data_IF_336282809818
#
_entry.id   IF_336282809818
#
_cell.length_a   1.000
_cell.length_b   1.000
_cell.length_c   1.000
_cell.angle_alpha   90.00
_cell.angle_beta   90.00
_cell.angle_gamma   90.00
#
_symmetry.space_group_name_H-M   'P 1'
#
loop_
_entity.id
_entity.type
_entity.pdbx_description
1 polymer ?
#
# COMPACT_ATOMS: atom_id res chain seq x y z
N UNK A 1 18.86 11.16 -3.01
CA UNK A 1 18.01 10.72 -4.12
C UNK A 1 17.70 9.22 -3.38
N UNK A 2 15.86 9.38 -3.03
CA UNK A 2 15.56 8.03 -2.59
C UNK A 2 15.39 7.19 -3.08
N UNK A 3 15.58 5.64 -2.52
CA UNK A 3 15.24 4.53 -3.14
C UNK A 3 14.29 3.83 -3.03
N UNK A 4 13.74 3.10 -4.74
CA UNK A 4 12.64 2.58 -5.25
C UNK A 4 12.35 1.41 -4.64
N UNK A 5 11.67 1.07 -3.89
CA UNK A 5 11.51 -0.34 -3.44
C UNK A 5 10.06 -0.41 -3.82
N UNK A 6 9.78 -2.17 -4.42
CA UNK A 6 8.69 -2.70 -4.66
C UNK A 6 8.21 -3.87 -3.67
N UNK A 7 7.44 -4.13 -2.97
CA UNK A 7 6.93 -5.04 -1.86
C UNK A 7 5.66 -5.90 -2.44
N UNK A 8 5.57 -7.33 -2.71
CA UNK A 8 4.55 -7.50 -2.97
C UNK A 8 4.42 -9.09 -2.28
N UNK A 9 3.11 -9.57 -1.86
CA UNK A 9 3.16 -11.06 -1.65
C UNK A 9 2.32 -11.42 -2.79
N UNK A 10 3.42 -12.85 -3.66
CA UNK A 10 2.34 -13.60 -4.42
C UNK A 10 2.81 -14.93 -4.21
N UNK A 11 1.80 -15.57 -5.06
CA UNK A 11 2.12 -17.00 -5.25
C UNK A 11 3.56 -17.95 -5.91
N UNK A 12 3.54 -18.84 -5.71
CA UNK A 12 5.08 -19.74 -6.04
C UNK A 12 5.21 -19.34 -8.00
N UNK A 13 3.70 -19.77 -8.65
CA UNK A 13 4.17 -19.06 -9.90
C UNK A 13 3.36 -17.67 -10.65
N UNK A 14 4.02 -16.71 -9.74
CA UNK A 14 3.76 -15.25 -9.69
C UNK A 14 2.74 -14.43 -9.76
N UNK A 15 1.71 -14.60 -9.62
CA UNK A 15 0.42 -14.06 -9.16
C UNK A 15 0.32 -13.43 -7.65
N UNK A 16 0.04 -11.91 -8.13
CA UNK A 16 -0.12 -10.71 -6.89
C UNK A 16 -1.34 -10.75 -6.58
N UNK A 17 -2.09 -11.29 -6.78
CA UNK A 17 -4.18 -11.62 -6.68
C UNK A 17 -4.65 -12.89 -7.56
N UNK A 18 -5.93 -13.27 -7.37
CA UNK A 18 -6.24 -14.44 -8.17
C UNK A 18 -7.40 -13.53 -9.17
N UNK A 19 -8.14 -14.29 -9.81
CA UNK A 19 -8.36 -13.85 -11.30
C UNK A 19 -9.93 -13.04 -11.04
N UNK A 20 -10.69 -12.56 -9.46
CA UNK A 20 -11.50 -11.65 -9.82
C UNK A 20 -10.88 -10.88 -8.24
N UNK A 21 -9.71 -11.02 -8.29
CA UNK A 21 -9.17 -9.44 -7.45
C UNK A 21 -8.68 -10.35 -5.98
N UNK A 22 -8.85 -11.61 -5.87
CA UNK A 22 -9.08 -11.99 -4.03
C UNK A 22 -7.77 -12.35 -3.65
N UNK A 23 -6.91 -11.48 -2.74
CA UNK A 23 -5.85 -11.67 -2.57
C UNK A 23 -5.88 -12.65 -0.59
N UNK A 24 -6.78 -13.05 -0.83
CA UNK A 24 -7.28 -13.70 1.35
C UNK A 24 -6.22 -14.75 1.09
N UNK A 25 -6.27 -15.86 0.36
CA UNK A 25 -4.77 -16.32 0.22
C UNK A 25 -3.40 -16.17 0.51
N UNK A 26 -3.43 -15.13 -0.33
CA UNK A 26 -1.49 -14.38 -0.17
C UNK A 26 -1.69 -13.87 0.87
N UNK A 27 -2.41 -13.47 1.59
CA UNK A 27 -2.36 -12.25 2.40
C UNK A 27 -2.48 -12.96 3.83
N UNK A 28 -2.73 -14.58 4.15
CA UNK A 28 -3.08 -15.28 5.19
C UNK A 28 -1.65 -15.15 6.08
N UNK A 29 -0.71 -15.16 5.47
CA UNK A 29 0.35 -14.99 6.20
C UNK A 29 0.48 -13.98 7.32
N UNK A 30 -0.34 -12.60 7.21
CA UNK A 30 -0.53 -11.54 8.47
C UNK A 30 -1.14 -12.11 9.51
N UNK A 31 -2.03 -12.84 9.11
CA UNK A 31 -2.34 -13.48 10.60
C UNK A 31 -2.30 -14.95 10.65
N UNK A 32 -1.14 -15.84 10.74
CA UNK A 32 -0.53 -16.55 11.13
C UNK A 32 0.19 -17.08 11.92
N UNK A 33 1.08 -16.15 12.39
CA UNK A 33 1.89 -16.07 13.68
C UNK A 33 1.27 -15.72 14.81
N UNK A 34 2.32 -15.43 16.05
CA UNK A 34 2.63 -15.14 17.23
C UNK A 34 2.73 -13.92 17.85
N UNK A 35 3.38 -13.02 16.91
CA UNK A 35 3.55 -11.99 17.85
C UNK A 35 2.77 -10.84 17.14
N UNK A 36 1.74 -10.14 17.79
CA UNK A 36 1.04 -8.71 16.86
C UNK A 36 2.03 -7.81 16.71
N UNK A 37 1.54 -6.92 15.73
CA UNK A 37 2.42 -5.77 15.39
C UNK A 37 1.01 -4.69 14.66
N UNK A 38 1.08 -3.45 15.18
CA UNK A 38 -0.28 -2.61 14.59
C UNK A 38 0.57 -2.10 13.37
N UNK A 39 -0.12 -1.99 12.36
CA UNK A 39 0.12 -1.19 10.82
C UNK A 39 -0.01 0.30 11.58
N UNK A 40 1.19 0.95 11.09
CA UNK A 40 1.29 2.10 11.28
C UNK A 40 0.08 2.97 10.81
N UNK A 41 -0.37 3.75 10.99
CA UNK A 41 -1.30 4.90 10.40
C UNK A 41 -2.64 4.28 10.61
N UNK A 42 -2.86 2.91 11.32
CA UNK A 42 -4.12 2.71 11.19
C UNK A 42 -4.43 1.90 12.43
N UNK A 43 -5.33 1.29 13.16
CA UNK A 43 -5.83 0.31 13.70
C UNK A 43 -5.84 -0.73 13.81
N UNK A 44 -5.62 -1.16 12.91
CA UNK A 44 -4.90 -3.11 12.15
C UNK A 44 -4.20 -3.55 12.62
N UNK A 45 -4.50 -4.78 13.63
CA UNK A 45 -3.47 -5.60 14.07
C UNK A 45 -3.12 -6.65 12.89
N UNK A 46 -1.78 -7.00 12.88
CA UNK A 46 -1.59 -7.78 12.18
C UNK A 46 -0.96 -8.86 13.43
N UNK A 47 -1.23 -10.67 12.52
CA UNK A 47 -0.43 -11.52 13.79
C UNK A 47 0.64 -12.83 13.08
N UNK A 48 1.61 -11.87 13.07
CA UNK A 48 2.95 -12.76 11.90
C UNK A 48 4.31 -13.33 12.93
N UNK A 49 5.14 -13.73 12.51
CA UNK A 49 6.35 -14.74 13.00
C UNK A 49 6.89 -13.29 13.52
N UNK A 50 7.21 -13.36 14.17
CA UNK A 50 8.15 -12.66 15.31
C UNK A 50 9.23 -11.98 14.38
N UNK A 51 9.86 -13.01 13.24
CA UNK A 51 11.02 -12.39 12.02
C UNK A 51 10.57 -11.70 11.20
N UNK A 52 9.24 -11.65 10.84
CA UNK A 52 8.28 -10.98 9.87
C UNK A 52 7.80 -9.70 10.35
N UNK A 53 7.38 -10.06 11.50
CA UNK A 53 7.18 -8.78 11.93
C UNK A 53 8.10 -7.68 12.23
N UNK A 54 9.54 -7.62 12.81
CA UNK A 54 11.01 -7.21 13.04
C UNK A 54 11.22 -6.68 11.48
N UNK A 55 10.91 -7.42 10.12
CA UNK A 55 11.56 -7.47 9.75
C UNK A 55 10.55 -5.88 8.32
N UNK A 56 8.75 -6.15 8.73
CA UNK A 56 8.02 -5.39 8.11
C UNK A 56 8.33 -3.80 8.95
N UNK A 57 8.51 -3.91 10.46
CA UNK A 57 8.87 -2.29 11.22
C UNK A 57 9.58 -1.25 10.75
N UNK A 58 10.99 -2.50 10.34
CA UNK A 58 12.47 -2.09 10.27
C UNK A 58 12.18 -1.43 8.62
N UNK A 59 11.38 -2.30 7.69
CA UNK A 59 11.44 -1.74 6.13
C UNK A 59 10.39 -0.47 6.10
N UNK A 60 9.09 -0.98 6.97
CA UNK A 60 7.89 0.21 6.58
C UNK A 60 8.34 1.36 7.25
N UNK A 61 9.10 1.20 8.53
CA UNK A 61 9.38 2.47 8.84
C UNK A 61 10.71 3.67 7.93
N UNK A 62 10.83 3.59 6.90
CA UNK A 62 11.97 3.90 5.64
C UNK A 62 11.45 4.05 4.65
N UNK A 63 9.74 3.78 4.41
CA UNK A 63 8.95 4.56 3.71
C UNK A 63 8.27 6.23 3.84
N UNK A 64 9.01 6.49 2.69
CA UNK A 64 8.25 8.04 3.02
C UNK A 64 7.07 8.13 2.01
N UNK A 65 6.86 7.81 1.00
CA UNK A 65 5.60 7.72 0.05
C UNK A 65 5.42 5.95 -0.36
N UNK A 66 4.05 5.93 -0.51
CA UNK A 66 3.27 4.77 -0.88
C UNK A 66 2.91 5.37 -2.23
N UNK A 67 3.42 4.47 -3.64
CA UNK A 67 3.03 4.72 -4.92
C UNK A 67 2.14 3.04 -5.17
N UNK A 68 0.68 3.94 -5.67
CA UNK A 68 -0.27 2.28 -6.07
C UNK A 68 -0.68 2.41 -7.39
N UNK A 69 -1.29 1.94 -8.26
CA UNK A 69 -2.26 1.84 -9.21
C UNK A 69 -3.98 1.84 -8.80
N UNK A 70 -4.80 2.79 -9.47
CA UNK A 70 -5.97 2.62 -9.35
C UNK A 70 -6.62 1.62 -9.14
N UNK A 71 -6.07 -0.14 -9.70
CA UNK A 71 -7.42 -1.25 -9.16
C UNK A 71 -6.95 -1.30 -7.44
N UNK A 72 -5.68 -1.03 -6.98
CA UNK A 72 -5.19 -1.65 -5.77
C UNK A 72 -6.00 -0.70 -4.64
N UNK A 73 -6.35 0.44 -5.52
CA UNK A 73 -6.75 1.60 -4.34
C UNK A 73 -8.52 1.27 -4.27
N UNK A 74 -8.74 0.80 -5.51
CA UNK A 74 -10.37 0.53 -5.39
C UNK A 74 -11.05 -0.57 -4.79
N UNK A 75 -9.45 -1.88 -5.06
CA UNK A 75 -9.79 -3.24 -4.57
C UNK A 75 -9.92 -3.26 -2.39
N UNK A 76 -8.69 -1.89 -2.44
CA UNK A 76 -8.70 -1.88 -0.90
C UNK A 76 -9.85 -0.67 -0.58
N UNK A 77 -10.74 -0.83 -1.01
CA UNK A 77 -11.45 0.28 -0.53
C UNK A 77 -10.94 1.66 0.07
N UNK A 78 -10.06 2.32 -0.88
CA UNK A 78 -9.20 3.10 -0.25
C UNK A 78 -8.36 3.51 0.93
N UNK A 79 -8.16 2.11 1.06
CA UNK A 79 -8.29 1.64 2.90
C UNK A 79 -9.26 2.44 3.96
N UNK A 80 -10.25 3.15 3.46
CA UNK A 80 -11.70 3.27 4.45
C UNK A 80 -11.05 5.11 4.62
N UNK A 81 -10.22 5.78 3.58
CA UNK A 81 -9.53 6.97 3.69
C UNK A 81 -8.62 7.24 4.41
N UNK A 82 -7.83 5.87 4.96
CA UNK A 82 -6.64 6.01 5.92
C UNK A 82 -5.19 6.34 5.35
N UNK A 83 -4.21 7.04 5.48
CA UNK A 83 -2.83 6.45 4.82
C UNK A 83 -2.32 5.86 5.75
N UNK A 84 -2.47 4.09 5.33
CA UNK A 84 -1.63 3.54 5.67
C UNK A 84 -0.04 3.81 6.00
N UNK A 85 0.76 3.09 6.71
CA UNK A 85 2.08 3.73 7.31
C UNK A 85 2.27 5.19 7.48
N UNK A 86 0.99 6.09 7.35
CA UNK A 86 1.53 7.58 7.89
C UNK A 86 1.52 8.47 6.83
N UNK A 87 2.17 7.44 5.45
CA UNK A 87 2.96 8.51 4.33
C UNK A 87 2.23 8.84 3.18
N UNK A 88 2.55 9.91 2.34
CA UNK A 88 1.64 10.19 1.63
C UNK A 88 1.25 9.21 0.37
N UNK A 89 0.13 9.07 -0.35
CA UNK A 89 -0.12 8.12 -1.03
C UNK A 89 -0.25 8.84 -3.00
N UNK A 90 0.23 8.17 -3.11
CA UNK A 90 0.44 8.59 -5.00
C UNK A 90 -0.52 7.62 -5.35
N UNK A 91 -1.90 7.68 -6.15
CA UNK A 91 -2.57 6.84 -6.81
C UNK A 91 -2.74 7.13 -8.50
N UNK A 92 -1.62 6.47 -8.72
CA UNK A 92 -1.98 6.22 -10.84
C UNK A 92 -2.86 6.14 -11.44
N UNK A 93 -3.40 6.56 -12.14
CA UNK A 93 -4.84 7.17 -12.93
C UNK A 93 -5.31 7.66 -13.91
N UNK A 94 -5.52 7.58 -14.69
CA UNK A 94 -6.24 8.23 -16.06
C UNK A 94 -7.57 9.23 -15.41
N UNK A 95 -8.22 8.52 -14.85
CA UNK A 95 -8.91 9.03 -14.36
C UNK A 95 -9.07 9.18 -12.60
N UNK A 96 -9.35 10.63 -12.16
CA UNK A 96 -9.51 10.27 -10.40
C UNK A 96 -10.86 10.05 -10.04
N UNK A 97 -11.18 9.06 -8.99
CA UNK A 97 -12.45 8.90 -8.79
C UNK A 97 -13.45 10.29 -7.77
N UNK A 98 -14.42 10.67 -8.57
CA UNK A 98 -15.02 11.88 -7.98
C UNK A 98 -15.15 11.86 -6.49
N UNK A 99 -15.63 10.57 -5.89
CA UNK A 99 -15.94 10.64 -4.61
C UNK A 99 -14.75 11.27 -3.51
N UNK A 100 -13.24 11.14 -4.36
CA UNK A 100 -11.54 11.45 -3.61
C UNK A 100 -11.38 12.44 -4.27
N UNK A 101 -12.16 13.42 -5.06
CA UNK A 101 -11.23 15.16 -5.19
C UNK A 101 -11.76 16.19 -4.59
N UNK A 102 -12.11 15.99 -3.52
CA UNK A 102 -12.38 17.12 -2.38
C UNK A 102 -11.42 17.66 -1.81
N UNK A 103 -11.17 18.93 -1.03
CA UNK A 103 -10.13 19.35 -0.56
C UNK A 103 -9.09 18.51 0.44
N UNK A 104 -10.11 17.75 1.15
CA UNK A 104 -9.70 16.79 2.28
C UNK A 104 -9.19 15.46 1.86
N UNK A 105 -9.12 14.96 0.50
CA UNK A 105 -8.96 13.93 0.45
C UNK A 105 -7.49 13.73 0.63
N UNK A 106 -6.96 12.60 1.30
CA UNK A 106 -5.51 12.17 1.72
C UNK A 106 -5.01 11.40 0.81
N UNK A 107 -5.49 11.60 -0.63
CA UNK A 107 -4.42 11.25 -1.74
C UNK A 107 -4.16 11.80 -2.66
N UNK A 108 -3.17 12.27 -3.30
CA UNK A 108 -2.88 12.30 -4.35
C UNK A 108 -3.04 11.88 -5.44
N UNK A 109 -3.86 12.18 -6.95
CA UNK A 109 -4.16 11.36 -8.04
C UNK A 109 -3.25 11.89 -9.01
N UNK A 110 -2.09 11.13 -9.62
CA UNK A 110 -0.99 11.05 -10.73
C UNK A 110 -1.88 10.46 -11.74
N UNK A 111 -2.15 11.70 -13.10
CA UNK A 111 -2.85 11.10 -14.04
C UNK A 111 -2.06 11.44 -15.50
N UNK A 112 -0.94 11.88 -15.13
CA UNK A 112 0.08 11.82 -16.49
C UNK A 112 1.15 10.89 -15.89
N UNK A 113 0.66 9.98 -15.35
CA UNK A 113 1.48 8.16 -15.63
C UNK A 113 2.98 8.21 -14.24
N UNK A 114 2.99 6.79 -14.13
CA UNK A 114 4.14 6.54 -13.19
C UNK A 114 5.46 6.91 -13.68
N UNK A 115 5.54 7.36 -14.52
CA UNK A 115 7.26 8.30 -14.98
C UNK A 115 7.30 9.49 -14.65
N UNK A 116 6.39 10.18 -13.72
CA UNK A 116 6.36 11.25 -13.28
C UNK A 116 6.59 11.45 -11.53
N UNK A 117 6.32 10.47 -11.30
CA UNK A 117 6.85 10.24 -9.43
C UNK A 117 8.13 10.45 -8.87
N UNK A 118 9.20 10.12 -9.80
CA UNK A 118 10.27 11.06 -9.00
C UNK A 118 10.32 12.54 -8.77
N UNK A 119 9.11 13.30 -9.97
CA UNK A 119 9.34 14.64 -9.91
C UNK A 119 8.20 14.76 -8.96
N UNK A 120 7.75 14.36 -8.41
CA UNK A 120 6.21 14.70 -7.30
C UNK A 120 7.14 13.85 -6.05
N UNK A 121 7.25 12.94 -5.82
CA UNK A 121 7.65 12.42 -4.59
C UNK A 121 9.24 12.81 -3.94
N UNK A 122 9.53 14.19 -4.44
CA UNK A 122 11.29 14.58 -3.91
C UNK A 122 10.54 16.13 -3.60
N UNK A 123 9.30 16.94 -3.75
CA UNK A 123 8.81 18.09 -3.16
C UNK A 123 7.86 17.65 -1.84
#
# INVERSE_FOLDING_TARGET
MGKNVAAFTMSLDGFIAGPNDEVGRLFKWYGSGDTEFTVPGTDMIFKAAQASADYLQDSWSKLGAIVTGRRDFDVSNAWGGNLILGVPHFIVTHEPPQEWLGEDSPFVFVTEGAHRLTDICEK
#
